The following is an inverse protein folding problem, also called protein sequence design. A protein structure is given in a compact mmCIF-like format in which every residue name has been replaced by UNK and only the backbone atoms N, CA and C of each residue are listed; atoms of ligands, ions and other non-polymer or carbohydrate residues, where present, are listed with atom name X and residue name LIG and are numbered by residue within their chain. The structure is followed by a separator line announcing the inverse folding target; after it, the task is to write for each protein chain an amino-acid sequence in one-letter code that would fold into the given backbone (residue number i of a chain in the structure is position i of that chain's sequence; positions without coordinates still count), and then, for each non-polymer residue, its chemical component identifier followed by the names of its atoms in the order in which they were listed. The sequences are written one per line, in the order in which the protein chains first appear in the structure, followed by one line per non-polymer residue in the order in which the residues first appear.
data_IF_457410033046
#
_entry.id   IF_457410033046
#
_cell.length_a   1.000
_cell.length_b   1.000
_cell.length_c   1.000
_cell.angle_alpha   90.00
_cell.angle_beta   90.00
_cell.angle_gamma   90.00
#
_symmetry.space_group_name_H-M   'P 1'
#
loop_
_entity.id
_entity.type
_entity.pdbx_description
1 polymer ?
#
# COMPACT_ATOMS: atom_id res chain seq x y z
N UNK A 1 -19.23 -17.98 -5.37
CA UNK A 1 -17.94 -16.94 -6.83
C UNK A 1 -16.43 -16.81 -6.06
N UNK A 2 -15.24 -17.43 -6.47
CA UNK A 2 -14.29 -16.69 -5.64
C UNK A 2 -14.23 -15.53 -5.73
N UNK A 3 -13.51 -14.41 -5.00
CA UNK A 3 -13.02 -13.35 -5.14
C UNK A 3 -12.26 -12.84 -5.78
N UNK A 4 -12.36 -11.90 -6.61
CA UNK A 4 -10.64 -11.39 -7.60
C UNK A 4 -10.23 -10.13 -6.99
N UNK A 5 -9.34 -9.83 -7.42
CA UNK A 5 -8.01 -9.13 -7.10
C UNK A 5 -8.86 -8.03 -6.86
N UNK A 6 -8.92 -6.95 -5.40
CA UNK A 6 -9.68 -5.49 -5.25
C UNK A 6 -9.66 -4.46 -6.20
N UNK A 7 -8.52 -5.00 -7.09
CA UNK A 7 -7.81 -4.19 -8.45
C UNK A 7 -8.61 -4.23 -9.65
N UNK A 8 -9.36 -5.55 -9.44
CA UNK A 8 -9.92 -6.21 -10.77
C UNK A 8 -11.23 -5.15 -11.11
N UNK A 9 -11.62 -4.09 -12.50
CA UNK A 9 -13.21 -3.46 -12.29
C UNK A 9 -14.44 -4.12 -12.02
N UNK A 10 -15.37 -3.78 -11.09
CA UNK A 10 -16.12 -3.75 -10.56
C UNK A 10 -15.58 -4.74 -9.22
N UNK A 11 -14.58 -5.26 -8.93
CA UNK A 11 -14.78 -5.85 -7.80
C UNK A 11 -15.06 -4.85 -6.32
N UNK A 12 -14.65 -3.92 -6.13
CA UNK A 12 -14.91 -2.89 -5.44
C UNK A 12 -16.67 -2.89 -4.98
N UNK A 13 -17.48 -2.69 -6.02
CA UNK A 13 -18.39 -2.26 -5.87
C UNK A 13 -19.27 -3.58 -5.83
N UNK A 14 -18.68 -5.05 -6.12
CA UNK A 14 -19.37 -6.30 -5.84
C UNK A 14 -18.88 -6.80 -4.19
N UNK A 15 -17.61 -6.41 -4.12
CA UNK A 15 -17.91 -6.24 -2.56
C UNK A 15 -18.50 -5.57 -1.51
N UNK A 16 -18.88 -4.40 -1.80
CA UNK A 16 -19.76 -3.06 -0.90
C UNK A 16 -21.10 -3.73 -1.39
N UNK A 17 -21.58 -4.25 -2.05
CA UNK A 17 -22.93 -4.70 -1.88
C UNK A 17 -23.28 -5.98 -1.84
N UNK A 18 -22.11 -7.14 -1.34
CA UNK A 18 -22.05 -8.30 -0.41
C UNK A 18 -21.98 -8.06 0.95
N UNK A 19 -21.12 -6.92 1.22
CA UNK A 19 -21.63 -6.36 2.53
C UNK A 19 -22.18 -5.82 3.11
N UNK A 20 -22.98 -4.96 2.90
CA UNK A 20 -23.94 -4.52 2.80
C UNK A 20 -25.33 -5.26 3.02
N UNK A 21 -25.58 -6.69 1.88
CA UNK A 21 -26.29 -7.55 2.83
C UNK A 21 -25.73 -8.33 3.43
N UNK A 22 -24.77 -8.65 3.59
CA UNK A 22 -24.46 -9.27 4.71
C UNK A 22 -24.41 -9.30 5.84
N UNK A 23 -24.18 -8.01 6.44
CA UNK A 23 -23.81 -7.00 7.55
C UNK A 23 -24.80 -5.54 7.69
N UNK A 24 -25.89 -5.64 8.40
CA UNK A 24 -26.69 -4.67 8.62
C UNK A 24 -26.00 -3.34 9.22
N UNK A 25 -25.30 -3.53 10.24
CA UNK A 25 -24.12 -2.63 11.08
C UNK A 25 -23.34 -1.59 9.93
N UNK A 26 -22.36 -3.00 9.11
CA UNK A 26 -21.74 -2.52 8.14
C UNK A 26 -22.17 -1.84 7.04
N UNK A 27 -23.18 -1.97 6.92
CA UNK A 27 -24.47 -1.54 5.92
C UNK A 27 -24.71 0.01 5.99
N UNK A 28 -24.61 0.50 7.35
CA UNK A 28 -24.85 1.83 7.41
C UNK A 28 -23.48 2.50 8.09
N UNK A 29 -22.46 1.92 7.86
CA UNK A 29 -20.92 2.41 8.32
C UNK A 29 -20.55 2.38 6.58
N UNK A 30 -21.11 1.59 5.68
CA UNK A 30 -20.49 2.14 4.60
C UNK A 30 -21.09 3.03 3.77
N UNK A 31 -22.35 3.90 4.00
CA UNK A 31 -23.19 4.51 3.52
C UNK A 31 -22.48 6.27 4.27
N UNK A 32 -22.16 6.07 5.14
CA UNK A 32 -21.10 6.98 5.64
C UNK A 32 -20.01 7.91 5.13
N UNK A 33 -19.10 6.44 4.27
CA UNK A 33 -17.83 6.63 3.76
C UNK A 33 -17.58 6.50 1.98
N UNK A 34 -17.08 7.07 1.44
CA UNK A 34 -16.50 7.04 0.01
C UNK A 34 -16.03 5.14 0.37
N UNK A 35 -16.05 4.67 -1.07
CA UNK A 35 -15.45 3.67 -1.61
C UNK A 35 -14.20 3.91 -1.26
N UNK A 36 -13.29 2.30 -0.90
CA UNK A 36 -12.12 2.58 -0.88
C UNK A 36 -11.72 2.33 -2.12
N UNK A 37 -10.35 2.81 -2.86
CA UNK A 37 -9.36 2.92 -3.61
C UNK A 37 -8.37 1.66 -3.56
N UNK A 38 -7.84 0.84 -4.73
CA UNK A 38 -6.89 -0.35 -4.71
C UNK A 38 -5.86 -0.24 -6.10
N UNK A 39 -4.97 0.83 -6.12
CA UNK A 39 -4.28 0.87 -7.23
C UNK A 39 -3.05 1.00 -7.45
N UNK A 40 -2.31 0.90 -6.36
CA UNK A 40 -1.14 1.20 -5.75
C UNK A 40 -0.72 0.09 -6.71
N UNK A 41 0.19 0.26 -7.35
CA UNK A 41 1.26 -1.33 -7.90
C UNK A 41 2.31 -1.01 -7.74
N UNK A 42 3.43 -1.50 -7.09
CA UNK A 42 4.63 -1.82 -6.90
C UNK A 42 4.84 -3.40 -6.65
N UNK A 43 6.60 -3.75 -7.26
CA UNK A 43 6.82 -5.10 -6.87
C UNK A 43 6.61 -5.75 -5.69
N UNK A 44 6.30 -7.14 -5.41
CA UNK A 44 6.45 -7.34 -3.88
C UNK A 44 7.73 -7.23 -3.24
N UNK A 45 8.96 -7.12 -3.67
CA UNK A 45 9.72 -6.67 -3.15
C UNK A 45 10.44 -5.14 -2.77
N UNK A 46 9.25 -4.62 -3.68
CA UNK A 46 9.80 -3.02 -3.57
C UNK A 46 9.02 -2.99 -2.31
N UNK A 47 7.55 -2.76 -2.24
CA UNK A 47 6.58 -2.78 -1.77
C UNK A 47 6.87 -3.73 -0.15
N UNK A 48 7.50 -4.85 0.09
CA UNK A 48 8.04 -5.01 1.21
C UNK A 48 9.56 -4.32 1.95
N UNK A 49 10.08 -3.54 1.20
CA UNK A 49 11.52 -2.94 1.37
C UNK A 49 10.92 -1.43 1.51
N UNK A 50 9.79 -0.80 1.45
CA UNK A 50 9.30 0.26 1.57
C UNK A 50 8.39 0.07 3.05
N UNK A 51 7.95 -1.10 3.03
CA UNK A 51 7.23 -1.60 4.36
C UNK A 51 8.29 -1.43 5.63
N UNK A 52 9.25 -2.10 5.29
CA UNK A 52 10.30 -1.89 6.59
C UNK A 52 10.87 -0.88 6.74
N UNK A 53 11.27 0.18 5.59
CA UNK A 53 11.51 1.62 5.77
C UNK A 53 10.87 2.34 6.76
N UNK A 54 9.42 1.90 6.81
CA UNK A 54 8.62 2.78 7.61
C UNK A 54 7.93 2.68 8.48
N UNK A 55 8.18 1.33 9.11
CA UNK A 55 7.99 1.09 10.52
C UNK A 55 8.67 2.20 11.66
N UNK A 56 6.76 1.82 12.41
CA UNK A 56 7.64 2.87 13.85
C UNK A 56 8.60 3.85 13.89
N UNK A 57 7.92 4.41 12.83
CA UNK A 57 8.30 6.28 12.13
C UNK A 57 6.77 7.18 12.08
N UNK A 58 6.90 8.47 12.21
CA UNK A 58 6.36 9.60 12.03
C UNK A 58 6.18 8.94 10.26
N UNK A 59 5.09 9.49 9.71
CA UNK A 59 4.91 9.29 7.99
C UNK A 59 5.57 10.64 7.41
N UNK A 60 6.15 11.21 7.99
CA UNK A 60 7.20 12.54 7.36
C UNK A 60 8.60 11.90 7.72
N UNK A 61 9.11 11.28 8.80
CA UNK A 61 10.17 10.94 8.73
C UNK A 61 10.00 9.40 7.69
N UNK A 62 9.91 8.57 7.57
CA UNK A 62 9.45 7.35 6.94
C UNK A 62 9.55 7.84 5.46
N UNK A 63 9.09 8.96 4.80
CA UNK A 63 8.90 9.34 3.54
C UNK A 63 10.10 9.95 3.39
N UNK A 64 10.95 10.97 4.16
CA UNK A 64 12.37 11.33 3.97
C UNK A 64 13.29 10.63 4.51
N UNK A 65 13.14 9.40 4.89
CA UNK A 65 14.31 7.72 4.86
C UNK A 65 14.03 7.18 3.56
N UNK A 66 12.88 7.29 3.10
CA UNK A 66 12.63 6.27 2.15
C UNK A 66 13.00 7.29 0.63
N UNK A 67 13.19 8.30 0.44
CA UNK A 67 13.51 9.13 -0.68
C UNK A 67 15.21 8.82 -0.48
N UNK A 68 15.68 9.32 0.38
CA UNK A 68 17.09 8.96 0.60
C UNK A 68 18.01 7.44 0.30
N UNK A 69 17.24 6.84 0.61
CA UNK A 69 16.82 5.16 0.30
C UNK A 69 16.82 4.81 -1.50
N UNK A 70 15.71 5.58 -2.18
CA UNK A 70 15.48 5.39 -3.84
C UNK A 70 16.78 5.72 -4.10
N UNK A 71 17.43 7.64 -3.70
CA UNK A 71 18.26 8.23 -3.97
C UNK A 71 19.42 7.24 -4.08
N UNK A 72 19.94 6.77 -3.22
CA UNK A 72 21.20 5.52 -3.26
C UNK A 72 20.95 4.56 -4.01
N UNK A 73 19.90 4.13 -4.68
CA UNK A 73 19.14 3.24 -5.15
C UNK A 73 19.69 3.66 -6.45
N UNK A 74 19.33 4.93 -6.79
CA UNK A 74 19.15 5.53 -7.92
C UNK A 74 17.55 5.86 -8.60
N UNK A 75 16.96 4.93 -8.66
CA UNK A 75 15.41 5.29 -8.47
C UNK A 75 14.67 3.66 -7.82
N UNK A 76 12.97 3.65 -7.91
CA UNK A 76 12.61 2.95 -7.73
C UNK A 76 13.05 1.54 -8.22
N UNK A 77 12.90 1.56 -9.75
CA UNK A 77 12.90 0.40 -10.39
C UNK A 77 14.22 -0.24 -10.04
N UNK A 78 15.48 0.71 -9.72
CA UNK A 78 16.50 -0.61 -9.10
C UNK A 78 16.66 -0.16 -7.59
N UNK A 79 15.69 -0.35 -7.13
CA UNK A 79 16.00 -1.72 -5.67
C UNK A 79 15.56 -2.80 -6.01
N UNK A 80 16.83 -3.67 -6.40
CA UNK A 80 16.76 -4.81 -6.48
C UNK A 80 17.09 -5.77 -5.49
N UNK A 81 16.72 -6.60 -5.06
CA UNK A 81 17.26 -7.64 -4.33
C UNK A 81 19.27 -7.03 -4.04
N UNK A 82 19.80 -7.45 -5.03
CA UNK A 82 21.47 -7.30 -5.33
C UNK A 82 21.78 -5.77 -5.02
N UNK A 83 21.08 -4.89 -5.31
CA UNK A 83 21.23 -3.97 -5.13
C UNK A 83 20.85 -3.26 -3.59
N UNK A 84 20.01 -3.57 -2.78
CA UNK A 84 20.00 -3.78 -1.57
C UNK A 84 21.20 -4.50 -0.76
N UNK A 85 21.56 -6.09 -1.12
CA UNK A 85 22.81 -6.65 -0.86
C UNK A 85 23.93 -5.37 -0.74
N UNK A 86 24.20 -4.65 -1.96
CA UNK A 86 25.42 -4.20 -1.83
C UNK A 86 25.80 -3.05 -0.99
N UNK A 87 24.70 -2.44 -0.73
CA UNK A 87 24.09 -1.44 0.39
C UNK A 87 24.98 -1.81 1.62
N UNK A 88 25.86 -1.03 2.20
CA UNK A 88 26.61 -1.19 3.65
C UNK A 88 25.81 -1.05 4.58
N UNK A 89 25.47 -1.69 6.06
CA UNK A 89 24.86 -1.15 7.18
C UNK A 89 25.38 0.69 7.36
N UNK A 90 26.63 1.03 7.19
CA UNK A 90 27.19 2.43 6.98
C UNK A 90 26.38 3.19 6.10
N UNK A 91 26.30 2.88 5.16
CA UNK A 91 25.28 3.76 4.03
C UNK A 91 23.75 3.65 3.88
N UNK A 92 23.36 2.74 4.85
CA UNK A 92 21.67 2.54 4.87
C UNK A 92 22.21 3.65 6.38
N UNK A 93 22.95 3.23 7.71
CA UNK A 93 23.18 4.54 8.40
C UNK A 93 22.95 6.29 8.08
N UNK A 94 23.82 6.56 7.20
CA UNK A 94 23.47 7.71 7.03
C UNK A 94 22.64 8.60 6.75
N UNK A 95 21.74 7.32 5.57
CA UNK A 95 20.34 8.03 5.25
C UNK A 95 19.25 7.91 6.32
N UNK A 96 19.54 7.76 7.37
CA UNK A 96 18.86 7.08 8.50
C UNK A 96 18.17 6.02 9.00
N UNK A 97 18.31 5.10 8.16
CA UNK A 97 18.14 3.96 8.50
C UNK A 97 18.52 3.20 9.41
N UNK A 98 17.71 2.34 10.99
CA UNK A 98 18.52 1.71 11.55
C UNK A 98 19.50 0.68 11.63
N UNK A 99 20.39 0.07 12.26
CA UNK A 99 20.75 -1.11 12.12
C UNK A 99 20.10 -2.58 12.16
N UNK A 100 18.67 -2.30 12.92
CA UNK A 100 17.63 -3.30 12.87
C UNK A 100 16.96 -3.43 11.35
N UNK A 101 16.86 -2.51 10.90
CA UNK A 101 15.99 -2.38 9.80
C UNK A 101 17.28 -2.34 8.66
N UNK A 102 18.35 -2.41 8.37
CA UNK A 102 19.36 -2.85 7.92
C UNK A 102 19.42 -4.20 7.71
N UNK A 103 19.66 -5.07 8.45
CA UNK A 103 19.59 -6.26 9.00
C UNK A 103 18.21 -6.58 8.05
N UNK A 104 17.50 -6.35 8.55
CA UNK A 104 15.78 -6.82 7.63
C UNK A 104 15.70 -6.41 6.56
N UNK A 105 16.06 -5.79 5.68
CA UNK A 105 16.19 -5.49 4.42
C UNK A 105 17.09 -5.99 3.75
N UNK A 106 18.58 -6.86 4.62
CA UNK A 106 19.16 -7.69 4.44
C UNK A 106 18.75 -8.97 3.82
N UNK A 107 18.19 -9.43 4.76
CA UNK A 107 16.96 -10.86 5.40
C UNK A 107 16.08 -10.99 4.20
N UNK A 108 15.47 -9.87 3.79
CA UNK A 108 14.18 -10.07 2.66
C UNK A 108 15.52 -10.49 1.01
N UNK A 109 16.35 -9.43 0.89
CA UNK A 109 16.83 -9.48 -0.51
C UNK A 109 17.98 -10.59 -0.47
N UNK A 110 18.26 -11.14 0.96
CA UNK A 110 19.19 -12.79 0.55
C UNK A 110 18.19 -13.63 0.26
N UNK A 111 16.69 -13.74 0.92
CA UNK A 111 15.77 -14.82 1.13
C UNK A 111 15.14 -14.61 -0.71
N UNK A 112 15.37 -13.42 -1.16
CA UNK A 112 15.21 -13.16 -2.74
C UNK A 112 16.06 -13.91 -3.50
N UNK A 113 17.67 -13.31 -3.39
CA UNK A 113 18.86 -13.88 -3.85
C UNK A 113 19.12 -15.39 -3.69
N UNK A 114 18.70 -16.21 -3.12
CA UNK A 114 18.62 -17.55 -3.04
C UNK A 114 17.23 -18.31 -3.10
N UNK A 115 16.48 -17.65 -4.25
CA UNK A 115 15.17 -18.27 -4.58
C UNK A 115 13.89 -18.55 -3.37
N UNK A 116 14.40 -18.12 -2.47
CA UNK A 116 12.98 -18.99 -1.35
C UNK A 116 12.08 -18.01 -1.43
N UNK A 117 12.22 -16.06 -2.07
CA UNK A 117 10.82 -15.50 -2.51
C UNK A 117 11.37 -14.90 -4.02
N UNK A 118 10.23 -14.69 -4.52
CA UNK A 118 10.59 -14.17 -5.83
C UNK A 118 8.82 -12.86 -6.01
N UNK A 119 9.52 -12.07 -6.61
CA UNK A 119 7.74 -11.55 -7.20
C UNK A 119 6.77 -11.97 -7.99
N UNK A 120 7.08 -12.95 -8.84
CA UNK A 120 6.58 -13.81 -9.30
C UNK A 120 5.79 -15.18 -8.00
N UNK A 121 6.58 -15.54 -7.22
CA UNK A 121 6.22 -16.46 -6.59
C UNK A 121 5.23 -16.11 -5.35
N UNK A 122 5.67 -14.59 -5.11
CA UNK A 122 4.40 -13.68 -3.86
C UNK A 122 3.43 -13.76 -4.44
N UNK A 123 3.14 -13.65 -5.73
CA UNK A 123 1.78 -12.79 -6.46
C UNK A 123 0.87 -13.92 -6.67
N UNK A 124 1.48 -15.72 -6.74
CA UNK A 124 0.57 -16.96 -7.02
C UNK A 124 0.49 -17.20 -6.01
N UNK A 125 1.42 -17.08 -5.10
CA UNK A 125 1.32 -17.74 -3.53
C UNK A 125 -0.53 -17.48 -2.88
N UNK A 126 -0.87 -18.81 -2.31
CA UNK A 126 -2.19 -18.37 -1.99
C UNK A 126 -1.89 -18.49 -0.01
N UNK A 127 -2.88 -17.67 0.19
CA UNK A 127 -2.63 -16.87 1.24
C UNK A 127 -2.27 -17.14 2.87
N UNK A 128 -2.18 -18.37 3.33
CA UNK A 128 -1.52 -18.86 4.08
C UNK A 128 -0.22 -19.49 4.18
N UNK A 129 0.31 -19.86 2.74
CA UNK A 129 1.59 -20.43 2.53
C UNK A 129 2.10 -19.04 2.14
N UNK A 130 1.49 -17.99 1.73
CA UNK A 130 2.08 -16.23 1.73
C UNK A 130 2.50 -15.89 3.17
N UNK A 131 1.31 -16.04 4.10
CA UNK A 131 1.80 -15.49 5.51
C UNK A 131 2.93 -16.45 6.18
N UNK A 132 2.86 -18.03 5.61
CA UNK A 132 3.88 -18.36 6.43
C UNK A 132 5.08 -18.12 5.47
N UNK A 133 5.51 -17.67 4.28
CA UNK A 133 6.52 -17.30 4.27
C UNK A 133 6.99 -15.90 4.18
N UNK A 134 6.38 -15.12 4.58
CA UNK A 134 6.56 -13.99 4.70
C UNK A 134 6.91 -13.42 6.21
N UNK A 135 6.53 -14.12 7.47
CA UNK A 135 6.19 -13.95 8.65
C UNK A 135 7.99 -14.50 8.80
N UNK A 136 8.69 -15.21 8.04
CA UNK A 136 10.20 -15.79 8.01
C UNK A 136 11.15 -14.55 7.91
N UNK A 137 10.53 -13.74 7.26
CA UNK A 137 11.53 -12.66 6.93
C UNK A 137 11.48 -11.84 8.36
N UNK A 138 12.61 -11.29 8.74
CA UNK A 138 12.91 -10.44 9.76
C UNK A 138 12.64 -9.48 9.93
N UNK A 139 11.94 -9.39 10.84
CA UNK A 139 11.16 -7.74 11.04
C UNK A 139 9.93 -7.85 10.00
N UNK A 140 9.41 -9.04 9.62
CA UNK A 140 8.07 -8.82 8.90
C UNK A 140 7.22 -9.92 9.91
N UNK A 141 6.27 -9.22 10.78
CA UNK A 141 5.15 -9.94 11.58
C UNK A 141 3.98 -9.93 10.53
N UNK A 142 3.31 -10.67 11.27
CA UNK A 142 1.85 -10.74 11.05
C UNK A 142 0.96 -9.97 10.91
N UNK A 143 1.31 -8.50 11.54
CA UNK A 143 0.49 -7.52 11.01
C UNK A 143 1.16 -6.79 9.70
N UNK A 144 2.00 -6.67 9.62
CA UNK A 144 2.64 -6.41 8.49
C UNK A 144 2.76 -7.14 7.09
N UNK A 145 2.15 -8.25 7.01
CA UNK A 145 2.12 -9.40 6.17
C UNK A 145 0.65 -9.40 5.49
N UNK A 146 -0.56 -8.93 6.53
CA UNK A 146 -1.55 -8.75 6.34
C UNK A 146 -2.11 -7.55 5.87
N UNK A 147 -1.01 -6.30 6.03
CA UNK A 147 -0.99 -4.48 5.70
C UNK A 147 -0.41 -5.29 4.02
N UNK A 148 0.63 -6.16 3.86
CA UNK A 148 1.49 -5.87 2.22
C UNK A 148 0.03 -6.86 1.64
N UNK A 149 -0.81 -8.30 2.36
CA UNK A 149 -2.00 -8.77 1.22
C UNK A 149 -2.72 -7.58 1.13
N UNK A 150 -3.29 -6.73 1.53
CA UNK A 150 -4.24 -6.15 1.52
C UNK A 150 -3.98 -4.55 0.43
N UNK A 151 -2.95 -4.36 0.84
CA UNK A 151 -2.59 -2.78 0.37
C UNK A 151 -1.72 -2.92 -1.00
N UNK A 152 -0.88 -3.75 -1.28
CA UNK A 152 -0.04 -4.21 -1.92
C UNK A 152 -0.27 -5.54 -2.89
N UNK A 153 -0.87 -6.70 -2.50
CA UNK A 153 -1.57 -7.73 -3.57
C UNK A 153 -3.14 -7.37 -3.66
N UNK A 154 -3.71 -6.48 -2.98
CA UNK A 154 -4.86 -6.40 -3.22
C UNK A 154 -6.29 -7.49 -3.19
N UNK A 155 -5.53 -8.60 -2.33
CA UNK A 155 -5.98 -9.72 -1.85
C UNK A 155 -7.75 -9.45 -0.59
N UNK A 156 -8.74 -9.79 -1.24
CA UNK A 156 -10.16 -9.31 -0.96
C UNK A 156 -10.55 -9.80 0.39
N UNK A 157 -9.74 -10.89 0.75
CA UNK A 157 -10.12 -11.46 1.98
C UNK A 157 -9.37 -11.94 3.20
N UNK A 158 -8.47 -10.84 3.50
CA UNK A 158 -7.82 -10.84 4.74
C UNK A 158 -8.34 -9.53 5.73
N UNK A 159 -8.58 -10.48 7.24
CA UNK A 159 -8.87 -10.06 8.44
C UNK A 159 -7.89 -10.08 9.18
N UNK A 160 -7.47 -8.35 9.56
CA UNK A 160 -6.04 -8.33 10.11
C UNK A 160 -6.06 -8.52 11.73
N UNK A 161 -6.85 -9.58 11.98
CA UNK A 161 -7.36 -9.41 13.71
C UNK A 161 -5.76 -9.44 14.81
N UNK A 162 -4.95 -8.74 14.56
CA UNK A 162 -3.77 -8.09 15.34
C UNK A 162 -3.70 -6.75 15.24
N UNK A 163 -4.98 -5.90 14.24
CA UNK A 163 -4.46 -4.45 13.67
C UNK A 163 -5.39 -4.40 15.18
N UNK A 164 -4.81 -3.29 15.91
CA UNK A 164 -6.02 -2.58 17.01
C UNK A 164 -7.10 -1.76 16.40
N UNK A 165 -6.61 -0.75 15.65
CA UNK A 165 -7.59 0.24 14.26
C UNK A 165 -8.75 -0.74 14.41
N UNK A 166 -8.92 -2.42 13.61
CA UNK A 166 -9.88 -2.90 13.19
C UNK A 166 -10.37 -3.40 14.21
N UNK A 167 -9.95 -4.21 15.56
CA UNK A 167 -10.31 -4.64 16.46
C UNK A 167 -11.33 -3.60 16.92
N UNK A 168 -10.33 -2.44 16.87
CA UNK A 168 -11.75 -0.75 17.83
C UNK A 168 -12.86 -0.74 16.74
N UNK A 169 -12.75 -0.91 15.71
CA UNK A 169 -13.86 -1.07 14.77
C UNK A 169 -14.40 -2.00 14.77
N UNK A 170 -14.52 -3.14 15.46
CA UNK A 170 -15.02 -4.18 15.30
C UNK A 170 -15.99 -3.73 16.97
N UNK A 171 -15.34 -3.65 18.09
CA UNK A 171 -15.81 -3.27 19.10
C UNK A 171 -17.25 -2.17 19.01
N UNK A 172 -16.64 -1.25 18.46
CA UNK A 172 -17.66 -0.18 17.87
C UNK A 172 -18.63 -0.59 17.27
N UNK A 173 -18.54 -1.17 16.24
CA UNK A 173 -19.39 -1.69 15.30
C UNK A 173 -20.71 -2.52 15.77
N UNK A 174 -20.23 -3.62 17.25
CA UNK A 174 -21.32 -4.66 17.41
C UNK A 174 -21.34 -4.07 19.31
N UNK A 175 -20.84 -2.99 19.37
CA UNK A 175 -21.40 -2.04 20.67
C UNK A 175 -20.84 -3.14 21.90
N UNK A 176 -19.39 -3.80 21.36
CA UNK A 176 -18.90 -4.54 22.38
C UNK A 176 -17.89 -4.20 23.74
N UNK A 177 -18.51 -4.43 25.09
CA UNK A 177 -18.08 -3.59 26.32
C UNK A 177 -16.00 -3.85 26.01
N UNK A 178 -16.08 -4.75 25.97
CA UNK A 178 -14.09 -5.06 25.47
C UNK A 178 -14.24 -5.39 24.11
N UNK A 179 -12.70 -5.27 23.75
CA UNK A 179 -11.96 -5.04 22.40
C UNK A 179 -11.85 -6.30 21.77
N UNK A 180 -12.33 -6.81 20.93
CA UNK A 180 -12.54 -8.36 20.98
C UNK A 180 -10.73 -9.12 20.72
N UNK A 181 -11.01 -10.21 20.96
CA UNK A 181 -10.06 -11.29 20.76
C UNK A 181 -10.11 -11.60 19.41
N UNK A 182 -8.82 -12.01 18.77
CA UNK A 182 -8.39 -13.13 17.87
C UNK A 182 -9.42 -13.47 17.45
N UNK A 183 -9.52 -14.93 18.53
CA UNK A 183 -10.71 -15.35 17.81
C UNK A 183 -12.07 -15.34 18.09
N UNK A 184 -12.72 -14.45 18.54
CA UNK A 184 -13.76 -13.62 18.34
C UNK A 184 -14.37 -12.35 17.38
N UNK A 185 -12.59 -11.85 17.05
CA UNK A 185 -12.63 -11.49 15.65
C UNK A 185 -13.30 -12.56 14.35
N UNK A 186 -12.67 -13.37 14.43
CA UNK A 186 -12.77 -14.73 13.18
C UNK A 186 -14.62 -14.84 13.34
N UNK A 187 -14.57 -15.35 14.70
CA UNK A 187 -16.61 -15.77 13.95
C UNK A 187 -17.29 -14.54 14.08
N UNK A 188 -17.06 -12.83 14.22
CA UNK A 188 -17.87 -12.03 14.60
C UNK A 188 -17.86 -11.40 12.67
N UNK A 189 -16.75 -11.76 12.19
CA UNK A 189 -16.30 -11.42 10.75
C UNK A 189 -16.34 -12.35 9.71
N UNK A 190 -16.94 -13.89 9.88
CA UNK A 190 -17.11 -14.27 8.96
C UNK A 190 -17.85 -14.25 8.32
N UNK A 191 -19.24 -14.03 8.10
CA UNK A 191 -20.30 -13.12 7.10
C UNK A 191 -19.77 -12.15 6.28
N UNK A 192 -18.49 -11.40 6.49
CA UNK A 192 -17.67 -10.46 5.52
C UNK A 192 -17.04 -11.40 4.47
N UNK A 193 -16.84 -12.91 4.97
CA UNK A 193 -16.29 -13.22 3.46
C UNK A 193 -17.14 -13.25 2.11
N UNK A 194 -16.30 -12.83 1.04
CA UNK A 194 -15.12 -12.98 0.56
C UNK A 194 -14.03 -11.76 0.78
N UNK A 195 -14.92 -10.40 1.18
CA UNK A 195 -14.39 -9.17 1.30
C UNK A 195 -14.00 -8.60 2.69
N UNK A 196 -13.71 -9.06 3.59
CA UNK A 196 -13.40 -8.83 4.76
C UNK A 196 -11.59 -7.90 4.44
N UNK A 197 -11.13 -7.65 3.22
CA UNK A 197 -10.20 -6.22 3.29
C UNK A 197 -10.74 -5.24 3.17
N UNK A 198 -12.20 -5.15 2.28
CA UNK A 198 -13.08 -3.90 2.59
C UNK A 198 -13.92 -3.57 3.46
N UNK A 199 -13.89 -4.43 4.41
CA UNK A 199 -14.62 -4.63 5.75
C UNK A 199 -13.72 -4.10 6.65
N UNK A 200 -12.48 -4.02 6.32
CA UNK A 200 -11.32 -3.72 7.34
C UNK A 200 -10.98 -2.72 6.74
N UNK A 201 -11.14 -1.87 5.67
CA UNK A 201 -11.05 -0.33 5.74
C UNK A 201 -12.16 0.27 5.98
N UNK A 202 -13.25 0.12 5.89
CA UNK A 202 -14.78 0.96 6.87
C UNK A 202 -13.78 0.76 7.97
N UNK A 203 -13.69 -0.10 8.67
CA UNK A 203 -13.43 -0.15 10.20
C UNK A 203 -12.40 0.93 10.35
N UNK A 204 -11.35 0.94 9.36
CA UNK A 204 -10.27 1.55 10.09
C UNK A 204 -10.77 3.41 9.60
N UNK A 205 -11.95 3.35 8.89
CA UNK A 205 -12.21 4.93 8.43
C UNK A 205 -13.21 5.63 9.93
N UNK A 206 -14.10 4.78 10.25
CA UNK A 206 -14.68 4.42 11.59
C UNK A 206 -14.03 4.82 12.62
N UNK A 207 -13.12 4.52 12.93
CA UNK A 207 -12.20 4.45 13.95
C UNK A 207 -11.34 6.19 13.64
N UNK A 208 -11.42 6.19 13.08
CA UNK A 208 -10.93 7.78 12.49
C UNK A 208 -11.58 8.78 12.66
N UNK A 209 -13.18 8.46 12.04
CA UNK A 209 -13.97 9.62 12.34
C UNK A 209 -14.42 9.50 13.50
N UNK A 210 -13.88 8.59 14.80
CA UNK A 210 -14.21 8.87 16.32
C UNK A 210 -13.03 9.63 17.12
N UNK A 211 -12.40 9.81 16.18
CA UNK A 211 -10.85 10.50 16.63
C UNK A 211 -10.03 9.13 17.28
N UNK A 212 -9.93 8.37 17.06
CA UNK A 212 -8.77 7.58 17.46
C UNK A 212 -7.64 7.54 16.39
N UNK A 213 -6.21 7.59 16.42
CA UNK A 213 -5.74 7.55 15.59
C UNK A 213 -5.13 6.18 15.15
N UNK A 214 -5.26 5.78 13.96
CA UNK A 214 -5.43 4.59 12.91
C UNK A 214 -3.91 4.45 12.39
N UNK A 215 -3.29 3.30 13.26
CA UNK A 215 -1.85 2.98 12.87
C UNK A 215 -1.77 3.14 11.18
N UNK A 216 -2.47 2.00 10.86
CA UNK A 216 -2.67 2.21 9.12
C UNK A 216 -3.15 2.90 8.03
N UNK A 217 -3.62 4.11 9.12
CA UNK A 217 -3.69 5.20 8.42
C UNK A 217 -2.42 6.01 7.65
N UNK A 218 -0.96 5.32 9.13
CA UNK A 218 0.11 6.36 8.30
C UNK A 218 0.61 5.53 7.27
N UNK A 219 0.11 4.20 7.10
CA UNK A 219 0.81 3.13 5.84
C UNK A 219 -0.39 3.59 5.13
N UNK A 220 -1.57 3.75 5.03
CA UNK A 220 -2.33 3.97 4.00
C UNK A 220 -2.09 5.43 3.50
N UNK A 221 -2.09 6.44 4.14
CA UNK A 221 -1.80 7.58 3.84
C UNK A 221 0.08 8.17 2.89
N UNK A 222 0.75 6.88 3.43
CA UNK A 222 2.01 6.38 2.20
C UNK A 222 1.94 6.57 0.83
N UNK A 223 0.19 5.61 1.38
CA UNK A 223 0.21 5.15 -0.43
C UNK A 223 -0.42 6.08 -1.01
N UNK A 224 -1.45 6.84 -0.62
CA UNK A 224 -2.43 7.88 -0.94
C UNK A 224 -1.71 9.24 -1.57
N UNK A 225 -0.67 9.59 -0.91
CA UNK A 225 0.01 10.83 -0.93
C UNK A 225 1.18 10.64 -2.18
N UNK A 226 1.52 9.30 -2.17
CA UNK A 226 2.08 9.15 -3.66
C UNK A 226 1.46 9.12 -4.82
N UNK A 227 -0.16 8.45 -4.73
CA UNK A 227 -0.84 8.86 -5.61
C UNK A 227 -1.34 10.40 -6.12
N UNK A 228 -1.31 11.14 -5.11
CA UNK A 228 -1.38 12.45 -5.50
C UNK A 228 -0.51 13.01 -5.95
N UNK A 229 0.74 12.85 -5.33
CA UNK A 229 2.00 13.33 -6.28
C UNK A 229 2.18 12.78 -7.73
N UNK A 230 2.07 11.72 -8.06
CA UNK A 230 1.99 11.19 -9.29
C UNK A 230 0.94 11.61 -10.49
N UNK A 231 -0.25 12.24 -9.53
CA UNK A 231 -1.27 12.69 -10.65
C UNK A 231 -1.02 14.44 -10.94
N UNK A 232 -0.22 14.75 -10.00
CA UNK A 232 0.61 15.89 -10.11
C UNK A 232 1.41 15.99 -10.91
N UNK A 233 2.13 14.92 -11.29
CA UNK A 233 3.54 14.71 -11.74
C UNK A 233 2.85 14.47 -13.45
N UNK A 234 1.90 13.74 -13.59
CA UNK A 234 1.23 13.08 -14.89
C UNK A 234 0.64 14.46 -15.16
N UNK A 235 -0.30 14.92 -14.62
CA UNK A 235 -0.76 17.07 -14.86
C UNK A 235 0.36 17.87 -15.21
N UNK A 236 1.00 17.62 -14.48
CA UNK A 236 2.58 19.22 -15.00
C UNK A 236 2.93 18.22 -16.12
N UNK A 237 3.40 17.00 -16.52
CA UNK A 237 3.91 17.04 -17.60
C UNK A 237 2.90 16.89 -19.01
N UNK A 238 1.86 16.51 -18.85
CA UNK A 238 0.64 17.10 -19.92
C UNK A 238 0.85 18.41 -20.55
N UNK A 239 0.95 19.40 -19.29
CA UNK A 239 0.89 20.76 -19.15
C UNK A 239 2.23 20.89 -20.10
N UNK A 240 3.26 20.69 -19.55
CA UNK A 240 4.44 20.93 -19.98
C UNK A 240 4.61 20.28 -21.80
N UNK A 241 4.27 19.16 -21.94
CA UNK A 241 4.06 18.62 -23.34
C UNK A 241 3.23 19.36 -24.75
N UNK A 242 2.05 19.92 -23.60
CA UNK A 242 1.07 20.95 -24.44
C UNK A 242 1.58 22.37 -24.90
N UNK A 243 2.28 22.65 -23.78
CA UNK A 243 3.42 24.07 -23.75
C UNK A 243 4.32 23.95 -25.18
N UNK A 244 4.87 22.75 -24.91
CA UNK A 244 5.99 22.76 -25.92
C UNK A 244 5.62 22.46 -27.58
N UNK A 245 4.29 21.85 -27.33
CA UNK A 245 3.48 22.12 -29.02
C UNK A 245 3.39 23.28 -29.28
N UNK A 246 2.57 24.25 -28.49
CA UNK A 246 2.47 25.12 -28.75
C UNK A 246 3.07 26.12 -29.39
N UNK A 247 4.43 25.84 -28.68
CA UNK A 247 5.81 27.09 -28.45
C UNK A 247 6.24 26.37 -30.03
N UNK A 248 6.38 25.34 -30.61
CA UNK A 248 6.99 24.45 -31.96
C UNK A 248 6.20 25.22 -32.97
N UNK A 249 4.65 25.32 -32.65
CA UNK A 249 3.45 25.69 -33.76
C UNK A 249 3.94 27.13 -33.91
N UNK A 250 3.80 27.97 -32.67
CA UNK A 250 4.45 29.39 -32.79
C UNK A 250 6.09 29.84 -33.44
N UNK A 251 6.55 28.58 -33.67
CA UNK A 251 8.10 28.99 -34.31
C UNK A 251 8.32 28.73 -35.60
N UNK A 252 6.98 27.64 -35.90
CA UNK A 252 6.84 27.29 -37.59
C UNK A 252 5.89 28.57 -38.65
N UNK A 253 5.38 28.98 -37.71
CA UNK A 253 4.28 30.14 -38.15
C UNK A 253 5.18 31.69 -38.25
N UNK A 254 6.39 31.65 -37.00
CA UNK A 254 6.83 32.56 -37.47
C UNK A 254 8.26 32.83 -38.57
N UNK A 255 8.50 31.85 -38.80
CA UNK A 255 9.53 31.30 -40.00
C UNK A 255 9.06 31.46 -41.64
N UNK A 256 7.16 31.16 -41.41
CA UNK A 256 6.90 31.69 -42.46
C UNK A 256 6.67 33.22 -42.94
N UNK A 257 6.64 33.88 -41.42
CA UNK A 257 6.15 35.46 -42.00
C UNK A 257 7.72 35.94 -42.13
N UNK A 258 8.81 35.70 -42.07
CA UNK A 258 10.22 36.14 -42.97
C UNK A 258 10.52 35.89 -44.31
N UNK A 259 9.42 35.11 -44.78
CA UNK A 259 9.38 34.43 -46.48
C UNK A 259 8.73 36.35 -47.45
N UNK A 260 8.14 36.78 -46.74
CA UNK A 260 7.65 38.14 -47.49
C UNK A 260 7.76 39.36 -47.02
N UNK A 261 8.79 40.40 -46.82
CA UNK A 261 9.23 41.48 -46.84
C UNK A 261 10.63 41.60 -47.32
N UNK A 262 10.21 42.52 -48.30
CA UNK A 262 11.23 43.04 -49.44
C UNK A 262 12.13 44.06 -48.78
#
# INVERSE_FOLDING_TARGET
MVARSLSCQGEIEIAIEHLRNADPHLARLIELHHPPTFDSFQTPFLALTKSILYQQLAYKAGTSIYARFIALCGNEAAVLPETVLALTPQQLRQIGVSGRKASYLHDLARKYQNGILSDSSIMNMDDKSLFTMLTMVNGIGSWSVHMFMIFSLHRPDVLPVNDLGVRKGVQLLYGLEELPRPSQMDQLCEKWRPYRSVASWYLWRFVEAKGAPSSAAAVAAAGMSLQQQQQEQHMQQQQQQSSQFIDQIGGIMNLRACSWGQ
#
